data_IF_562283233882
#
_entry.id   IF_562283233882
#
_cell.length_a   1.000
_cell.length_b   1.000
_cell.length_c   1.000
_cell.angle_alpha   90.00
_cell.angle_beta   90.00
_cell.angle_gamma   90.00
#
_symmetry.space_group_name_H-M   'P 1'
#
loop_
_entity.id
_entity.type
_entity.pdbx_description
1 polymer ?
#
# COMPACT_ATOMS: atom_id res chain seq x y z
N UNK A 1 54.39 -36.81 -28.67
CA UNK A 1 54.23 -35.75 -28.84
C UNK A 1 52.93 -35.80 -29.62
N UNK A 2 52.01 -35.39 -28.31
CA UNK A 2 50.56 -33.95 -28.79
C UNK A 2 50.00 -34.13 -28.00
N UNK A 3 49.57 -33.20 -27.12
CA UNK A 3 48.72 -32.67 -25.85
C UNK A 3 48.14 -32.31 -27.02
N UNK A 4 46.95 -32.65 -26.04
CA UNK A 4 45.37 -31.92 -26.57
C UNK A 4 44.72 -31.31 -25.41
N UNK A 5 44.73 -29.78 -26.45
CA UNK A 5 44.45 -28.68 -25.36
C UNK A 5 42.88 -28.66 -25.37
N UNK A 6 42.46 -28.65 -24.45
CA UNK A 6 40.86 -28.46 -24.20
C UNK A 6 40.43 -27.00 -24.12
N UNK A 7 39.91 -26.29 -24.84
CA UNK A 7 39.46 -25.12 -24.58
C UNK A 7 37.64 -25.19 -23.69
N UNK A 8 37.70 -24.65 -22.62
CA UNK A 8 36.36 -24.47 -22.21
C UNK A 8 35.93 -23.10 -22.17
N UNK A 9 34.63 -23.05 -23.42
CA UNK A 9 34.10 -21.79 -23.85
C UNK A 9 33.19 -21.90 -22.59
N UNK A 10 33.45 -20.76 -21.89
CA UNK A 10 32.33 -20.05 -20.71
C UNK A 10 31.36 -19.00 -22.05
N UNK A 11 30.31 -20.12 -21.97
CA UNK A 11 29.22 -19.41 -22.55
C UNK A 11 28.15 -18.67 -21.62
N UNK A 12 28.76 -17.10 -21.11
CA UNK A 12 28.13 -16.43 -20.00
C UNK A 12 26.85 -15.80 -20.97
N UNK A 13 25.79 -16.57 -20.65
CA UNK A 13 24.16 -16.17 -20.71
C UNK A 13 24.35 -15.43 -19.64
N UNK A 14 24.03 -13.87 -19.74
CA UNK A 14 23.71 -12.82 -19.39
C UNK A 14 22.12 -13.15 -19.30
N UNK A 15 21.70 -13.13 -18.26
CA UNK A 15 20.13 -12.97 -18.35
C UNK A 15 20.20 -11.73 -17.70
N UNK A 16 19.76 -11.13 -18.80
CA UNK A 16 18.63 -9.67 -18.23
C UNK A 16 17.73 -10.05 -18.33
N UNK A 17 17.53 -10.08 -17.00
CA UNK A 17 16.21 -8.97 -16.18
C UNK A 17 16.15 -8.13 -16.49
N UNK A 18 14.71 -8.22 -17.21
CA UNK A 18 14.33 -6.72 -17.89
C UNK A 18 13.23 -6.48 -16.69
N UNK A 19 13.89 -5.72 -15.76
CA UNK A 19 13.25 -4.87 -15.16
C UNK A 19 11.77 -3.75 -16.05
N UNK A 20 10.93 -4.80 -16.13
CA UNK A 20 9.92 -4.33 -17.09
C UNK A 20 9.38 -2.92 -15.70
N UNK A 21 9.93 -1.60 -16.13
CA UNK A 21 9.62 -0.55 -15.12
C UNK A 21 8.32 -0.49 -14.86
N UNK A 22 7.54 -0.77 -13.86
CA UNK A 22 6.25 -0.69 -13.11
C UNK A 22 6.11 0.54 -13.94
N UNK A 23 4.59 0.94 -14.65
CA UNK A 23 4.50 2.39 -15.46
C UNK A 23 3.69 3.01 -14.46
N UNK A 24 4.72 3.64 -13.58
CA UNK A 24 3.75 4.81 -12.21
C UNK A 24 3.45 6.01 -13.23
N UNK A 25 2.18 6.70 -13.14
CA UNK A 25 1.82 7.46 -13.45
C UNK A 25 2.33 8.79 -12.70
N UNK A 26 2.39 8.51 -11.58
CA UNK A 26 3.36 9.63 -10.79
C UNK A 26 4.36 10.14 -11.05
N UNK A 27 5.03 8.95 -11.83
CA UNK A 27 6.17 10.04 -12.32
C UNK A 27 6.48 10.49 -13.56
N UNK A 28 5.36 11.02 -14.53
CA UNK A 28 4.71 11.56 -15.18
C UNK A 28 4.08 13.02 -14.88
N UNK A 29 4.18 13.06 -13.61
CA UNK A 29 3.86 14.67 -13.12
C UNK A 29 4.25 15.83 -12.98
N UNK A 30 4.05 17.03 -13.99
CA UNK A 30 4.97 18.27 -14.01
C UNK A 30 4.45 19.36 -12.95
N UNK A 31 5.13 20.01 -12.76
CA UNK A 31 5.42 20.82 -11.68
C UNK A 31 4.62 20.63 -9.65
N UNK A 32 4.83 19.54 -9.66
CA UNK A 32 4.05 19.06 -8.67
C UNK A 32 1.77 19.00 -8.59
N UNK A 33 1.68 19.37 -9.87
CA UNK A 33 0.23 19.31 -9.71
C UNK A 33 -0.22 17.53 -10.40
N UNK A 34 -0.40 17.38 -9.22
CA UNK A 34 -1.47 16.04 -9.20
C UNK A 34 -2.29 15.47 -10.27
N UNK A 35 -1.99 14.36 -11.20
CA UNK A 35 -2.90 14.61 -12.52
C UNK A 35 -3.90 13.16 -11.71
N UNK A 36 -5.35 13.35 -12.37
CA UNK A 36 -6.24 12.62 -12.34
C UNK A 36 -5.57 10.76 -11.94
N UNK A 37 -4.51 10.57 -13.51
CA UNK A 37 -4.43 9.05 -13.17
C UNK A 37 -3.69 8.97 -11.94
N UNK A 38 -3.13 9.62 -11.32
CA UNK A 38 -1.64 9.85 -10.34
C UNK A 38 -2.41 9.55 -9.26
N UNK A 39 -3.35 10.97 -9.14
CA UNK A 39 -4.28 10.62 -7.79
C UNK A 39 -4.69 8.93 -7.09
N UNK A 40 -5.36 8.68 -8.29
CA UNK A 40 -5.95 7.06 -8.65
C UNK A 40 -5.26 6.35 -8.16
N UNK A 41 -3.94 5.94 -8.99
CA UNK A 41 -2.90 5.11 -8.17
C UNK A 41 -2.50 4.98 -6.85
N UNK A 42 -2.06 6.53 -6.89
CA UNK A 42 -1.82 6.89 -5.49
C UNK A 42 -2.87 6.29 -4.27
N UNK A 43 -4.34 6.39 -4.33
CA UNK A 43 -5.10 6.23 -3.71
C UNK A 43 -5.26 4.64 -4.16
N UNK A 44 -5.39 3.80 -4.69
CA UNK A 44 -5.25 2.46 -5.08
C UNK A 44 -4.04 1.76 -3.73
N UNK A 45 -2.71 2.30 -4.13
CA UNK A 45 -1.37 2.03 -3.44
C UNK A 45 -1.67 1.93 -2.08
N UNK A 46 -2.18 3.30 -1.78
CA UNK A 46 -2.27 3.48 -0.28
C UNK A 46 -3.82 2.67 0.30
N UNK A 47 -4.36 2.34 -0.27
CA UNK A 47 -5.49 1.40 0.29
C UNK A 47 -4.78 -0.02 0.40
N UNK A 48 -4.44 -0.30 -0.77
CA UNK A 48 -3.54 -2.01 -0.63
C UNK A 48 -2.27 -2.09 0.33
N UNK A 49 -1.79 -1.05 0.39
CA UNK A 49 -0.71 -1.09 1.50
C UNK A 49 -1.53 -1.09 2.67
N UNK A 50 -2.67 -0.59 3.16
CA UNK A 50 -3.61 -0.62 4.06
C UNK A 50 -3.99 -2.45 4.35
N UNK A 51 -4.54 -2.42 3.24
CA UNK A 51 -5.11 -4.16 3.57
C UNK A 51 -3.77 -5.44 3.90
N UNK A 52 -2.91 -4.63 3.21
CA UNK A 52 -1.56 -5.71 3.62
C UNK A 52 -1.35 -5.65 4.86
N UNK A 53 -1.34 -4.14 5.71
CA UNK A 53 -0.66 -4.10 7.15
C UNK A 53 -1.84 -4.28 8.19
N UNK A 54 -3.38 -4.01 7.68
CA UNK A 54 -4.78 -5.10 8.40
C UNK A 54 -4.18 -6.69 8.41
N UNK A 55 -3.99 -7.29 7.18
CA UNK A 55 -3.41 -8.58 7.47
C UNK A 55 -2.38 -8.96 8.29
N UNK A 56 -1.35 -8.10 7.88
CA UNK A 56 0.14 -8.33 9.07
C UNK A 56 -0.18 -8.10 10.62
N UNK A 57 -1.26 -6.92 10.77
CA UNK A 57 -1.55 -6.89 12.21
C UNK A 57 -2.77 -8.27 13.05
N UNK A 58 -2.99 -8.71 12.36
CA UNK A 58 -4.14 -9.57 12.56
C UNK A 58 -2.94 -11.40 12.64
N UNK A 59 -1.82 -11.20 11.59
CA UNK A 59 -0.63 -12.40 12.02
C UNK A 59 -0.39 -12.04 13.21
N UNK A 60 0.26 -10.70 13.12
CA UNK A 60 0.89 -10.57 14.71
C UNK A 60 0.32 -10.89 15.74
N UNK A 61 -0.95 -10.36 16.07
CA UNK A 61 -2.27 -10.83 16.99
C UNK A 61 -1.98 -12.68 17.38
N UNK A 62 -2.24 -12.75 16.10
CA UNK A 62 -2.48 -14.47 16.50
C UNK A 62 -1.17 -14.58 16.96
N UNK A 63 0.40 -14.19 16.18
CA UNK A 63 1.74 -14.93 16.93
C UNK A 63 2.04 -14.66 18.42
N UNK A 64 1.37 -13.59 18.97
CA UNK A 64 1.68 -12.91 20.37
C UNK A 64 0.29 -13.82 21.21
N UNK A 65 -0.84 -13.98 20.64
CA UNK A 65 -1.91 -13.93 21.54
C UNK A 65 -2.67 -15.36 21.19
N UNK A 66 -2.17 -16.43 20.10
CA UNK A 66 -2.27 -17.46 19.37
C UNK A 66 -2.88 -18.93 21.12
N UNK A 67 -2.26 -18.78 21.84
CA UNK A 67 -2.11 -19.69 22.87
C UNK A 67 -2.77 -19.25 24.08
N UNK A 68 -4.40 -18.53 23.53
CA UNK A 68 -4.95 -18.01 24.61
C UNK A 68 -6.10 -17.27 23.45
N UNK A 69 -7.02 -18.25 23.00
CA UNK A 69 -7.92 -18.30 22.20
C UNK A 69 -9.03 -17.15 22.75
N UNK A 70 -9.73 -16.69 23.61
CA UNK A 70 -10.12 -15.66 24.08
C UNK A 70 -9.74 -14.60 23.74
N UNK A 71 -8.27 -13.89 24.75
CA UNK A 71 -7.60 -12.97 24.12
C UNK A 71 -7.56 -12.54 22.73
N UNK A 72 -7.62 -13.26 21.71
CA UNK A 72 -7.00 -13.28 20.55
C UNK A 72 -8.26 -12.72 19.63
N UNK A 73 -9.39 -13.51 20.21
CA UNK A 73 -11.01 -13.56 19.75
C UNK A 73 -10.98 -11.92 20.06
N UNK A 74 -10.73 -11.38 21.29
CA UNK A 74 -11.49 -10.24 21.75
C UNK A 74 -10.97 -8.81 21.02
N UNK A 75 -9.20 -9.05 20.85
CA UNK A 75 -8.76 -8.14 20.41
C UNK A 75 -8.38 -7.91 18.78
N UNK A 76 -8.83 -9.42 18.26
CA UNK A 76 -9.02 -9.48 16.58
C UNK A 76 -10.18 -8.54 16.04
N UNK A 77 -11.27 -8.94 17.18
CA UNK A 77 -13.13 -8.34 17.16
C UNK A 77 -12.50 -6.92 16.96
N UNK A 78 -11.96 -6.21 18.24
CA UNK A 78 -11.95 -4.64 17.98
C UNK A 78 -11.55 -4.25 17.27
N UNK A 79 -10.17 -4.45 16.72
CA UNK A 79 -9.31 -4.40 15.51
C UNK A 79 -10.22 -3.92 14.53
N UNK A 80 -11.11 -5.21 13.83
CA UNK A 80 -11.97 -5.27 13.37
C UNK A 80 -13.07 -4.12 13.02
N UNK A 81 -13.58 -4.36 14.28
CA UNK A 81 -14.41 -2.55 14.62
C UNK A 81 -14.04 -1.25 14.46
N UNK A 82 -12.60 -0.98 15.36
CA UNK A 82 -11.83 0.01 14.87
C UNK A 82 -11.63 0.21 13.43
N UNK A 83 -11.20 -0.46 13.04
CA UNK A 83 -10.79 -0.33 11.21
C UNK A 83 -12.46 0.16 10.35
N UNK A 84 -13.47 -0.70 10.99
CA UNK A 84 -14.33 -0.54 10.37
C UNK A 84 -15.36 1.28 10.34
N UNK A 85 -14.68 1.34 11.52
CA UNK A 85 -15.03 3.16 12.18
C UNK A 85 -14.19 3.86 11.79
N UNK A 86 -12.94 3.80 11.48
CA UNK A 86 -12.10 4.54 10.98
C UNK A 86 -12.11 4.84 9.26
N UNK A 87 -12.56 3.91 8.54
CA UNK A 87 -13.25 4.15 7.31
C UNK A 87 -14.73 4.70 6.85
N UNK A 88 -15.44 4.99 7.93
CA UNK A 88 -16.18 5.57 7.72
C UNK A 88 -15.99 6.70 7.88
N UNK A 89 -14.98 7.44 8.94
CA UNK A 89 -14.57 8.94 9.38
C UNK A 89 -13.82 9.48 8.45
N UNK A 90 -13.26 7.97 7.74
CA UNK A 90 -12.16 9.02 6.63
C UNK A 90 -13.25 9.52 5.37
N UNK A 91 -13.75 8.69 4.93
CA UNK A 91 -14.71 8.81 3.76
C UNK A 91 -15.27 10.06 3.90
N UNK A 92 -16.16 10.47 5.52
CA UNK A 92 -16.74 11.50 5.86
C UNK A 92 -15.72 12.85 5.71
N UNK A 93 -14.72 12.58 6.50
CA UNK A 93 -13.39 13.95 6.15
C UNK A 93 -13.28 14.28 4.70
N UNK A 94 -12.90 12.82 4.07
CA UNK A 94 -12.60 13.39 2.47
C UNK A 94 -13.46 13.80 1.58
N UNK A 95 -14.79 13.58 1.90
CA UNK A 95 -15.98 14.42 1.30
C UNK A 95 -15.50 15.94 2.09
N UNK A 96 -15.46 16.39 2.98
CA UNK A 96 -15.40 17.82 3.73
C UNK A 96 -13.83 18.51 2.81
N UNK A 97 -13.07 17.70 2.88
CA UNK A 97 -11.55 18.25 2.34
C UNK A 97 -11.58 18.46 0.99
N UNK A 98 -12.41 17.70 0.50
CA UNK A 98 -12.82 18.03 -1.38
C UNK A 98 -13.78 19.47 -1.49
N UNK A 99 -14.16 19.92 -0.63
CA UNK A 99 -14.59 21.78 -0.50
C UNK A 99 -13.50 22.53 -0.41
N UNK A 100 -13.86 23.34 -2.06
CA UNK A 100 -14.64 23.78 -2.84
C UNK A 100 -15.08 23.29 -3.95
N UNK A 101 -14.37 22.21 -4.08
CA UNK A 101 -14.97 21.54 -5.41
C UNK A 101 -16.13 20.59 -5.30
N UNK A 102 -16.39 21.07 -6.57
CA UNK A 102 -17.87 20.92 -7.60
C UNK A 102 -17.87 19.05 -7.50
N UNK A 103 -18.80 18.16 -6.81
CA UNK A 103 -19.00 16.86 -6.63
C UNK A 103 -19.18 16.77 -8.18
N UNK A 104 -17.76 15.57 -8.80
CA UNK A 104 -17.87 15.48 -9.68
C UNK A 104 -17.25 15.92 -10.67
N UNK A 105 -16.83 16.64 -10.79
CA UNK A 105 -15.79 17.29 -11.30
C UNK A 105 -14.15 16.57 -10.88
N UNK A 106 -13.32 17.11 -11.93
CA UNK A 106 -11.59 16.70 -11.42
C UNK A 106 -11.25 17.30 -10.76
N UNK A 107 -11.00 18.41 -10.34
CA UNK A 107 -10.25 18.50 -9.16
C UNK A 107 -11.17 17.79 -7.62
N UNK A 108 -12.27 17.66 -7.43
CA UNK A 108 -13.18 17.04 -6.60
C UNK A 108 -12.53 15.63 -6.41
N UNK A 109 -12.21 14.98 -7.72
CA UNK A 109 -11.75 13.86 -7.34
C UNK A 109 -10.53 13.28 -7.27
N UNK A 110 -9.86 14.38 -7.70
CA UNK A 110 -8.23 14.33 -7.07
C UNK A 110 -7.90 14.69 -6.07
N UNK A 111 -9.21 15.42 -4.85
CA UNK A 111 -8.81 16.15 -3.75
C UNK A 111 -9.36 14.90 -3.05
N UNK A 112 -10.45 14.14 -3.38
CA UNK A 112 -10.72 12.67 -2.80
C UNK A 112 -9.63 11.83 -2.70
N UNK A 113 -9.69 10.94 -4.13
CA UNK A 113 -8.07 10.68 -3.91
C UNK A 113 -7.23 10.88 -2.92
N UNK A 114 -6.48 11.79 -3.21
CA UNK A 114 -5.21 12.65 -2.42
C UNK A 114 -5.51 12.46 -0.81
N UNK A 115 -6.64 12.44 0.08
CA UNK A 115 -7.36 12.62 1.12
C UNK A 115 -6.89 10.91 1.76
N UNK A 116 -7.90 10.19 0.65
CA UNK A 116 -7.98 9.01 0.99
C UNK A 116 -6.68 8.22 1.01
N UNK A 117 -5.66 8.89 0.20
CA UNK A 117 -4.42 7.93 0.14
C UNK A 117 -3.72 8.27 1.59
N UNK A 118 -3.15 9.24 1.26
CA UNK A 118 -2.31 10.18 2.66
C UNK A 118 -3.65 9.75 4.18
N UNK A 119 -4.47 9.50 4.13
CA UNK A 119 -5.46 9.14 5.78
C UNK A 119 -4.76 7.37 5.69
N UNK A 120 -4.52 6.55 4.65
CA UNK A 120 -4.71 5.26 4.25
C UNK A 120 -3.01 4.98 4.76
N UNK A 121 -2.18 5.64 3.92
CA UNK A 121 -1.00 5.83 4.79
C UNK A 121 -0.64 6.21 6.33
N UNK A 122 -1.23 6.74 6.89
CA UNK A 122 -1.42 7.09 8.26
C UNK A 122 -1.95 6.47 9.15
N UNK A 123 -2.82 5.62 8.28
CA UNK A 123 -3.64 4.40 9.25
C UNK A 123 -3.05 3.23 9.15
N UNK A 124 -2.11 2.98 8.23
CA UNK A 124 -1.18 1.90 7.64
C UNK A 124 -0.20 1.82 8.87
N UNK A 125 0.66 3.09 8.95
CA UNK A 125 1.71 3.12 9.99
C UNK A 125 1.00 3.00 11.69
N UNK A 126 0.05 3.69 12.11
CA UNK A 126 -0.76 3.38 12.83
C UNK A 126 -0.99 1.65 13.37
N UNK A 127 -1.49 1.07 11.97
CA UNK A 127 -1.67 -0.43 12.09
C UNK A 127 0.05 -1.08 12.22
N UNK A 128 0.90 -1.09 11.95
CA UNK A 128 2.14 -1.00 11.91
C UNK A 128 3.02 -1.06 13.78
N UNK A 129 2.32 0.27 14.12
CA UNK A 129 2.87 0.06 15.93
C UNK A 129 2.41 -0.52 16.05
N UNK A 130 1.08 -1.01 15.92
CA UNK A 130 0.70 -2.05 17.02
C UNK A 130 1.51 -3.73 17.55
N UNK A 131 1.53 -4.19 18.37
CA UNK A 131 2.27 -5.53 19.02
C UNK A 131 3.77 -5.40 18.08
N UNK A 132 4.01 -4.66 18.02
CA UNK A 132 6.17 -4.30 17.99
C UNK A 132 6.76 -4.19 19.05
N UNK A 133 6.22 -4.78 20.17
CA UNK A 133 7.36 -5.36 21.47
C UNK A 133 7.21 -6.83 21.37
#
# INVERSE_FOLDING_TARGET
MKSILLALALIATGVTAAEEADDNPCDKVENDVQTLECSAFSKSTAEDLLNENTKSLNERMQSLYGKNPAQLADITAKIKAAHQQWQKTRDADCAIEAFPATAGSKAFTIAQNDCVARMSDDRSEFLESIGQE
#
